data_IF_397280239989
#
_entry.id   IF_397280239989
#
_cell.length_a   1.000
_cell.length_b   1.000
_cell.length_c   1.000
_cell.angle_alpha   90.00
_cell.angle_beta   90.00
_cell.angle_gamma   90.00
#
_symmetry.space_group_name_H-M   'P 1'
#
loop_
_entity.id
_entity.type
_entity.pdbx_description
1 polymer ?
#
# COMPACT_ATOMS: atom_id res chain seq x y z
N UNK A 1 5.30 10.53 19.00
CA UNK A 1 5.09 10.79 17.19
C UNK A 1 3.98 11.69 17.02
N UNK A 2 3.78 12.83 17.69
CA UNK A 2 2.81 13.35 17.32
C UNK A 2 1.17 13.12 17.54
N UNK A 3 0.92 11.81 18.06
CA UNK A 3 -0.26 11.09 18.59
C UNK A 3 -0.62 10.27 17.58
N UNK A 4 0.13 10.22 16.38
CA UNK A 4 -0.09 8.88 15.70
C UNK A 4 0.76 7.94 15.96
N UNK A 5 -0.18 6.72 15.78
CA UNK A 5 -0.20 5.23 15.94
C UNK A 5 0.54 4.26 14.48
N UNK A 6 2.02 5.05 14.51
CA UNK A 6 3.03 3.77 13.16
C UNK A 6 2.49 2.31 13.22
N UNK A 7 2.32 1.30 12.25
CA UNK A 7 2.09 0.44 12.13
C UNK A 7 2.64 0.17 11.18
N UNK A 8 3.73 -0.75 10.88
CA UNK A 8 4.73 -1.37 9.87
C UNK A 8 4.08 -2.67 9.47
N UNK A 9 2.96 -2.89 7.79
CA UNK A 9 2.59 -3.53 7.20
C UNK A 9 4.01 -4.21 6.51
N UNK A 10 3.84 -5.98 6.68
CA UNK A 10 4.82 -6.56 5.41
C UNK A 10 4.00 -7.80 5.37
N UNK A 11 4.48 -8.23 4.29
CA UNK A 11 4.00 -9.59 3.78
C UNK A 11 5.91 -10.82 3.88
N UNK A 12 5.59 -11.53 3.97
CA UNK A 12 6.23 -13.11 4.37
C UNK A 12 5.58 -14.36 4.05
N UNK A 13 6.61 -15.15 3.14
CA UNK A 13 6.44 -16.33 2.51
C UNK A 13 6.66 -17.44 3.74
N UNK A 14 5.81 -18.76 4.03
CA UNK A 14 6.46 -19.28 5.55
C UNK A 14 6.01 -20.61 5.16
N UNK A 15 7.13 -21.20 4.44
CA UNK A 15 7.38 -23.12 3.77
C UNK A 15 6.11 -23.66 5.16
N UNK A 16 5.67 -24.66 4.69
CA UNK A 16 4.77 -25.58 5.86
C UNK A 16 5.40 -26.74 5.24
N UNK A 17 5.12 -28.10 6.00
CA UNK A 17 4.85 -29.28 5.63
C UNK A 17 4.46 -29.57 4.50
N UNK A 18 5.20 -30.36 3.86
CA UNK A 18 5.09 -31.06 1.91
C UNK A 18 3.60 -31.95 2.04
N UNK A 19 2.60 -31.38 2.01
CA UNK A 19 1.50 -31.73 1.30
C UNK A 19 0.47 -32.08 0.28
N UNK A 20 0.76 -32.82 -1.03
CA UNK A 20 0.59 -32.59 -2.35
C UNK A 20 -0.91 -33.07 -2.38
N UNK A 21 -1.40 -33.16 -1.45
CA UNK A 21 -3.18 -33.20 -1.38
C UNK A 21 -4.11 -31.72 -0.89
N UNK A 22 -2.87 -30.85 -0.63
CA UNK A 22 -3.22 -29.52 -0.49
C UNK A 22 -3.87 -28.52 -1.40
N UNK A 23 -4.31 -28.26 -2.29
CA UNK A 23 -4.21 -27.78 -4.47
C UNK A 23 -4.19 -25.95 -3.56
N UNK A 24 -4.23 -25.71 -2.49
CA UNK A 24 -4.64 -24.14 -2.04
C UNK A 24 -3.31 -23.62 -1.57
N UNK A 25 -2.55 -24.70 -1.02
CA UNK A 25 -0.96 -24.68 -0.71
C UNK A 25 -0.04 -24.96 -1.42
N UNK A 26 -0.26 -25.62 -2.06
CA UNK A 26 0.36 -27.32 -2.90
C UNK A 26 1.15 -26.08 -4.22
N UNK A 27 2.37 -26.16 -4.77
CA UNK A 27 2.58 -25.66 -5.76
C UNK A 27 4.05 -26.71 -6.27
N UNK A 28 4.47 -26.90 -7.63
CA UNK A 28 5.45 -27.46 -8.39
C UNK A 28 6.06 -26.35 -9.24
N UNK A 29 7.20 -26.10 -9.26
CA UNK A 29 7.80 -25.31 -10.28
C UNK A 29 9.07 -26.11 -10.60
N UNK A 30 9.91 -25.25 -11.87
CA UNK A 30 11.11 -25.85 -12.55
C UNK A 30 11.85 -26.43 -11.52
N UNK A 31 11.95 -24.99 -10.40
CA UNK A 31 12.89 -25.14 -9.51
C UNK A 31 13.12 -26.52 -8.43
N UNK A 32 11.43 -26.33 -8.26
CA UNK A 32 11.06 -27.01 -7.29
C UNK A 32 10.19 -28.72 -7.74
N UNK A 33 10.83 -29.55 -8.13
CA UNK A 33 9.96 -30.42 -9.31
C UNK A 33 8.89 -31.27 -8.32
N UNK A 34 9.86 -31.44 -6.64
CA UNK A 34 8.86 -32.28 -6.02
C UNK A 34 8.21 -31.32 -5.18
N UNK A 35 7.42 -30.06 -5.53
CA UNK A 35 6.53 -29.54 -5.24
C UNK A 35 6.87 -28.99 -3.60
N UNK A 36 6.47 -27.83 -3.41
CA UNK A 36 6.33 -27.76 -1.46
C UNK A 36 4.94 -27.46 -1.41
N UNK A 37 4.60 -26.81 -0.10
CA UNK A 37 3.38 -25.95 0.38
C UNK A 37 4.15 -24.77 1.09
N UNK A 38 3.11 -23.45 1.36
CA UNK A 38 3.42 -22.45 1.17
C UNK A 38 2.12 -21.70 1.55
N UNK A 39 2.45 -20.91 2.56
CA UNK A 39 1.35 -19.68 2.76
C UNK A 39 2.15 -18.43 3.18
N UNK A 40 1.48 -17.61 2.42
CA UNK A 40 1.91 -16.01 2.59
C UNK A 40 0.99 -15.36 4.11
N UNK A 41 1.77 -15.08 5.25
CA UNK A 41 1.73 -14.02 5.91
C UNK A 41 1.66 -12.77 5.65
N UNK A 42 0.48 -12.25 6.27
CA UNK A 42 0.43 -9.86 6.42
C UNK A 42 0.24 -10.09 7.49
N UNK A 43 1.45 -8.96 8.00
CA UNK A 43 1.61 -9.02 9.60
C UNK A 43 1.70 -7.41 9.93
N UNK A 44 0.47 -6.81 10.30
CA UNK A 44 0.92 -5.69 11.02
C UNK A 44 1.88 -5.77 12.28
N UNK A 45 2.40 -4.54 12.28
CA UNK A 45 3.58 -4.44 13.58
C UNK A 45 3.35 -3.17 14.21
N UNK A 46 2.86 -2.86 15.45
CA UNK A 46 3.04 -1.34 15.64
C UNK A 46 4.66 -1.07 16.26
N UNK A 47 5.35 0.16 15.80
CA UNK A 47 6.45 0.42 15.88
C UNK A 47 6.66 1.50 17.48
N UNK A 48 6.01 1.60 18.27
CA UNK A 48 6.17 2.03 19.04
C UNK A 48 5.86 0.76 20.57
N UNK A 49 5.14 0.05 20.31
CA UNK A 49 4.85 -0.90 21.11
C UNK A 49 5.27 -1.94 21.10
N UNK A 50 5.74 -2.29 19.93
CA UNK A 50 6.84 -3.24 19.49
C UNK A 50 6.02 -5.02 19.34
N UNK A 51 4.57 -5.00 19.41
CA UNK A 51 3.64 -5.95 19.37
C UNK A 51 3.34 -6.07 17.37
N UNK A 52 3.07 -7.05 17.36
CA UNK A 52 1.99 -7.68 16.54
C UNK A 52 0.24 -7.32 16.76
N UNK A 53 -0.10 -6.53 15.73
CA UNK A 53 -1.00 -6.34 15.82
C UNK A 53 -2.26 -6.57 15.28
N UNK A 54 -2.00 -7.20 13.88
CA UNK A 54 -2.80 -8.25 12.93
C UNK A 54 -2.08 -8.85 12.15
N UNK A 55 -2.66 -10.09 11.60
CA UNK A 55 -2.27 -11.37 10.93
C UNK A 55 -2.94 -11.57 10.41
N UNK A 56 -2.42 -11.83 8.95
CA UNK A 56 -3.33 -12.32 7.78
C UNK A 56 -2.53 -13.23 7.19
N UNK A 57 -3.33 -14.82 7.50
CA UNK A 57 -2.65 -15.84 6.14
C UNK A 57 -3.16 -15.86 5.04
N UNK A 58 -2.59 -16.48 4.07
CA UNK A 58 -3.09 -16.58 2.83
C UNK A 58 -2.57 -17.77 2.50
N UNK A 59 -3.30 -18.90 1.28
CA UNK A 59 -2.92 -20.29 1.01
C UNK A 59 -1.98 -19.41 -0.31
N UNK A 60 -0.70 -20.26 -0.63
CA UNK A 60 -0.04 -19.83 -1.89
C UNK A 60 -1.16 -19.41 -3.15
N UNK A 61 -1.67 -20.28 -3.54
CA UNK A 61 -2.61 -19.96 -4.47
C UNK A 61 -3.75 -18.42 -4.94
N UNK A 62 -4.15 -18.06 -3.30
CA UNK A 62 -4.91 -17.17 -2.85
C UNK A 62 -3.97 -16.04 -2.63
N UNK A 63 -3.04 -15.78 -2.58
CA UNK A 63 -2.29 -14.23 -2.23
C UNK A 63 -2.40 -13.11 -2.84
N UNK A 64 -3.02 -11.99 -2.09
CA UNK A 64 -3.86 -11.04 -2.55
C UNK A 64 -3.33 -10.31 -1.25
N UNK A 65 -2.11 -9.32 -1.38
CA UNK A 65 -1.70 -8.46 -0.41
C UNK A 65 -2.60 -7.06 -0.22
N UNK A 66 -2.98 -6.53 -1.59
CA UNK A 66 -3.71 -5.67 -1.18
C UNK A 66 -5.39 -5.34 -1.02
N UNK A 67 -5.71 -6.90 -0.98
CA UNK A 67 -7.25 -7.37 0.12
C UNK A 67 -6.82 -7.11 1.49
N UNK A 68 -5.45 -8.23 1.85
CA UNK A 68 -5.16 -8.20 3.24
C UNK A 68 -4.60 -6.85 4.06
N UNK A 69 -4.38 -5.97 3.22
CA UNK A 69 -3.99 -4.27 4.03
C UNK A 69 -5.34 -3.84 3.88
N UNK A 70 -6.52 -4.08 2.85
CA UNK A 70 -7.20 -3.47 3.04
C UNK A 70 -8.35 -4.20 4.57
N UNK A 71 -8.39 -4.86 4.77
CA UNK A 71 -8.57 -5.90 5.70
C UNK A 71 -8.08 -5.27 7.00
N UNK A 72 -6.91 -5.49 7.22
CA UNK A 72 -5.88 -5.00 8.30
C UNK A 72 -6.02 -3.75 8.79
N UNK A 73 -6.27 -2.49 7.89
CA UNK A 73 -6.47 -0.94 7.95
C UNK A 73 -8.29 -1.19 8.41
N UNK A 74 -8.90 -2.11 7.50
CA UNK A 74 -10.17 -2.00 8.68
C UNK A 74 -10.62 -2.67 9.55
N UNK A 75 -10.13 -3.92 10.16
CA UNK A 75 -9.68 -4.56 11.78
C UNK A 75 -9.24 -3.60 12.50
N UNK A 76 -8.36 -2.88 12.19
CA UNK A 76 -7.29 -2.23 13.42
C UNK A 76 -8.24 -0.73 13.23
N UNK A 77 -8.92 -0.16 12.55
CA UNK A 77 -9.79 0.99 12.82
C UNK A 77 -10.60 0.82 13.38
N UNK A 78 -11.58 -0.40 13.26
CA UNK A 78 -12.94 -0.78 13.99
C UNK A 78 -12.39 -1.19 15.54
N UNK A 79 -11.58 -1.53 15.85
CA UNK A 79 -11.15 -2.17 17.56
C UNK A 79 -10.22 -1.13 18.01
N UNK A 80 -9.76 -0.26 17.12
CA UNK A 80 -9.03 1.29 17.44
C UNK A 80 -9.37 2.79 17.64
N UNK A 81 -10.93 2.86 17.82
CA UNK A 81 -11.45 3.99 16.96
C UNK A 81 -11.22 5.18 17.76
N UNK A 82 -10.46 5.76 18.64
CA UNK A 82 -9.74 6.70 19.19
C UNK A 82 -8.23 6.66 19.10
N UNK A 83 -7.64 5.65 18.34
CA UNK A 83 -5.93 6.20 17.59
C UNK A 83 -6.16 6.57 16.40
N UNK A 84 -4.76 7.14 15.67
CA UNK A 84 -4.62 7.80 14.78
C UNK A 84 -3.32 6.94 13.91
N UNK A 85 -4.43 5.75 13.44
CA UNK A 85 -3.46 4.55 12.93
C UNK A 85 -2.87 5.23 11.16
N UNK A 86 -1.53 5.39 11.85
CA UNK A 86 -0.57 5.58 10.63
C UNK A 86 -0.27 4.04 9.58
N UNK A 87 -0.34 3.90 8.88
CA UNK A 87 0.10 2.25 7.85
C UNK A 87 1.31 2.99 6.96
N UNK A 88 2.33 1.98 7.71
CA UNK A 88 3.45 2.12 6.70
C UNK A 88 3.80 0.78 6.00
N UNK A 89 4.29 1.42 4.87
CA UNK A 89 4.37 -0.05 3.45
C UNK A 89 5.19 0.43 2.88
N UNK A 90 5.57 -1.13 2.21
CA UNK A 90 6.60 -0.47 0.65
C UNK A 90 5.90 -0.92 -0.83
N UNK A 91 6.61 -0.75 -1.27
CA UNK A 91 6.18 -0.54 -3.35
C UNK A 91 4.99 -1.64 -3.21
N UNK A 92 4.83 -2.43 -2.37
CA UNK A 92 3.97 -3.98 -3.17
C UNK A 92 2.57 -3.38 -2.68
N UNK A 93 2.03 -2.94 -1.71
CA UNK A 93 1.07 -2.38 -1.14
C UNK A 93 0.49 -0.86 -2.23
N UNK A 94 0.91 -0.43 -2.79
CA UNK A 94 0.53 1.14 -3.93
C UNK A 94 -0.82 0.60 -4.57
N UNK A 95 -1.93 1.03 -4.19
CA UNK A 95 -2.83 0.69 -4.98
C UNK A 95 -4.25 1.88 -4.71
N UNK A 96 -4.76 2.27 -4.95
CA UNK A 96 -5.97 3.64 -4.66
C UNK A 96 -6.71 2.74 -3.91
N UNK A 97 -7.13 1.40 -3.68
CA UNK A 97 -8.30 0.76 -3.31
C UNK A 97 -7.55 0.60 -2.08
N UNK A 98 -6.44 0.28 -1.32
CA UNK A 98 -5.72 0.65 -0.10
C UNK A 98 -5.41 1.68 0.06
N UNK A 99 -5.37 3.21 -0.74
CA UNK A 99 -5.26 4.60 -0.19
C UNK A 99 -6.62 4.92 0.32
N UNK A 100 -7.79 4.23 -0.58
CA UNK A 100 -9.36 5.05 -0.12
C UNK A 100 -10.02 4.34 1.47
N UNK A 101 -9.41 3.31 1.62
CA UNK A 101 -9.55 2.43 2.83
C UNK A 101 -8.90 3.11 4.15
N UNK A 102 -7.95 3.64 3.77
CA UNK A 102 -7.46 4.24 4.67
C UNK A 102 -7.70 5.60 4.89
N UNK A 103 -7.80 6.49 3.81
CA UNK A 103 -8.88 7.51 3.73
C UNK A 103 -10.30 7.86 4.66
N UNK A 104 -11.16 6.35 4.04
CA UNK A 104 -12.58 6.84 4.37
C UNK A 104 -12.25 6.28 5.78
N UNK A 105 -12.14 5.09 6.12
CA UNK A 105 -11.15 5.13 7.70
C UNK A 105 -10.71 5.94 8.52
N UNK A 106 -10.25 6.87 8.50
CA UNK A 106 -10.10 8.21 9.00
C UNK A 106 -8.35 7.63 9.66
N UNK A 107 -7.84 6.68 8.60
CA UNK A 107 -6.36 6.53 9.09
C UNK A 107 -5.47 7.00 8.27
N UNK A 108 -4.51 7.13 8.27
CA UNK A 108 -2.75 7.54 7.51
C UNK A 108 -2.18 6.47 6.74
N UNK A 109 -1.59 7.14 6.01
CA UNK A 109 -0.68 5.83 4.85
C UNK A 109 0.43 6.51 4.65
N UNK A 110 1.83 5.75 5.19
CA UNK A 110 2.71 6.37 3.94
C UNK A 110 3.85 5.14 3.42
N UNK A 111 3.34 4.99 2.17
CA UNK A 111 3.29 4.08 1.28
C UNK A 111 4.75 4.10 0.12
N UNK A 112 5.81 3.52 -0.05
CA UNK A 112 7.20 3.64 -1.07
C UNK A 112 6.49 3.57 -2.30
N UNK A 113 6.58 4.31 -3.18
CA UNK A 113 6.44 4.34 -4.77
C UNK A 113 7.19 3.48 -5.61
N UNK A 114 6.61 2.38 -6.54
CA UNK A 114 7.13 1.75 -7.53
C UNK A 114 7.72 3.24 -8.50
N UNK A 115 8.86 2.38 -8.80
CA UNK A 115 9.17 3.22 -9.50
C UNK A 115 8.78 3.60 -11.33
N UNK A 116 9.29 4.56 -11.31
CA UNK A 116 8.33 5.75 -12.98
C UNK A 116 8.64 4.29 -14.00
N UNK A 117 7.57 3.41 -14.23
CA UNK A 117 6.99 2.57 -15.42
C UNK A 117 5.92 2.81 -16.12
N UNK A 118 5.62 2.64 -17.08
CA UNK A 118 4.25 2.82 -18.14
C UNK A 118 3.02 2.58 -17.18
N UNK A 119 3.01 1.37 -16.63
CA UNK A 119 2.23 1.02 -15.25
C UNK A 119 1.71 1.59 -14.03
N UNK A 120 3.17 2.31 -13.09
CA UNK A 120 3.03 2.66 -12.36
C UNK A 120 2.15 3.94 -12.25
N UNK A 121 1.14 4.58 -10.58
CA UNK A 121 0.76 5.34 -10.29
C UNK A 121 1.44 6.47 -10.93
N UNK A 122 2.96 6.86 -10.97
CA UNK A 122 3.68 7.98 -11.20
C UNK A 122 3.50 8.12 -12.86
N UNK A 123 3.26 7.11 -13.71
CA UNK A 123 3.32 7.09 -15.29
C UNK A 123 2.35 8.62 -15.92
N UNK A 124 1.83 8.69 -15.04
CA UNK A 124 0.49 9.42 -15.72
C UNK A 124 0.70 11.23 -15.27
N UNK A 125 1.59 11.18 -14.26
CA UNK A 125 1.76 12.74 -13.23
C UNK A 125 3.12 13.50 -13.86
N UNK A 126 2.94 14.13 -14.05
CA UNK A 126 4.14 15.35 -14.28
C UNK A 126 4.20 15.37 -13.12
N UNK A 127 5.73 14.62 -12.51
CA UNK A 127 6.90 15.21 -11.45
C UNK A 127 7.58 16.81 -11.94
N UNK A 128 7.73 17.47 -11.24
CA UNK A 128 8.53 18.20 -10.70
C UNK A 128 9.91 17.41 -11.07
N UNK A 129 10.90 18.46 -12.15
CA UNK A 129 12.37 18.04 -12.50
C UNK A 129 13.76 18.06 -11.22
N UNK A 130 13.03 18.05 -10.28
CA UNK A 130 13.91 18.34 -9.02
C UNK A 130 13.96 17.38 -7.96
N UNK A 131 14.87 16.10 -7.77
CA UNK A 131 15.40 15.20 -7.22
C UNK A 131 14.45 14.94 -5.77
N UNK A 132 13.85 16.30 -5.29
CA UNK A 132 13.60 16.41 -4.20
C UNK A 132 12.09 17.73 -4.76
N UNK A 133 10.94 17.17 -3.84
CA UNK A 133 9.60 17.58 -3.75
C UNK A 133 8.51 17.08 -3.11
N UNK A 134 7.55 17.60 -2.94
CA UNK A 134 6.41 17.45 -2.22
C UNK A 134 5.14 18.44 -2.91
N UNK A 135 4.29 17.40 -3.62
CA UNK A 135 3.26 17.73 -4.34
C UNK A 135 1.93 16.99 -4.52
N UNK A 136 0.82 17.44 -4.36
CA UNK A 136 -0.37 17.23 -3.92
C UNK A 136 -0.57 16.54 -5.37
N UNK A 137 -1.15 15.03 -5.57
CA UNK A 137 -2.06 14.38 -6.47
C UNK A 137 -3.40 14.51 -6.30
N UNK A 138 -4.30 15.25 -6.80
CA UNK A 138 -5.97 14.80 -6.64
C UNK A 138 -6.90 14.29 -7.92
N UNK A 139 -7.23 13.67 -7.84
CA UNK A 139 -8.03 13.29 -8.90
C UNK A 139 -9.30 12.57 -8.07
N UNK A 140 -10.42 12.77 -9.36
CA UNK A 140 -11.70 11.67 -9.53
C UNK A 140 -11.68 10.48 -9.89
N UNK A 141 -11.53 9.29 -9.82
CA UNK A 141 -11.35 8.01 -9.89
C UNK A 141 -12.70 7.54 -10.76
N UNK A 142 -12.80 7.09 -11.77
CA UNK A 142 -13.79 6.58 -12.40
C UNK A 142 -13.59 5.05 -12.85
N UNK A 143 -14.92 5.05 -12.88
CA UNK A 143 -14.92 3.29 -14.04
C UNK A 143 -15.31 3.73 -15.52
N UNK A 144 -15.58 4.91 -15.94
CA UNK A 144 -15.64 5.17 -17.68
C UNK A 144 -14.63 5.69 -17.91
N UNK A 145 -14.42 5.31 -18.90
CA UNK A 145 -13.19 5.64 -20.01
C UNK A 145 -14.00 5.91 -21.64
N UNK A 146 -14.53 7.56 -21.03
CA UNK A 146 -14.86 8.40 -22.12
C UNK A 146 -14.12 9.17 -22.96
N UNK A 147 -14.64 10.05 -23.51
CA UNK A 147 -13.65 10.80 -24.13
C UNK A 147 -13.28 12.55 -23.52
N UNK A 148 -14.42 12.69 -22.70
CA UNK A 148 -13.87 13.63 -21.63
C UNK A 148 -12.94 12.92 -20.87
N UNK A 149 -13.16 12.05 -20.21
CA UNK A 149 -12.10 11.52 -19.04
C UNK A 149 -10.49 11.54 -19.78
N UNK A 150 -10.78 11.15 -20.43
CA UNK A 150 -9.36 10.79 -21.71
C UNK A 150 -8.52 12.37 -22.07
N UNK A 151 -9.47 13.40 -22.58
CA UNK A 151 -9.00 14.75 -22.81
C UNK A 151 -8.52 15.24 -21.47
N UNK A 152 -9.27 15.02 -19.73
CA UNK A 152 -8.69 15.50 -19.05
C UNK A 152 -7.84 14.50 -18.23
N UNK A 153 -6.86 14.07 -18.43
CA UNK A 153 -6.13 13.07 -17.02
C UNK A 153 -5.60 13.82 -16.16
N UNK A 154 -5.18 15.25 -16.14
CA UNK A 154 -5.07 16.09 -15.23
C UNK A 154 -6.35 16.02 -14.00
N UNK A 155 -7.22 15.41 -14.36
CA UNK A 155 -8.65 15.90 -13.40
C UNK A 155 -9.27 14.16 -13.15
N UNK A 156 -9.43 13.25 -14.31
CA UNK A 156 -9.47 11.96 -14.06
C UNK A 156 -8.89 10.77 -14.64
N UNK A 157 -8.64 9.90 -13.78
CA UNK A 157 -8.09 8.81 -13.41
C UNK A 157 -8.88 7.47 -13.81
N UNK A 158 -8.96 6.56 -14.55
CA UNK A 158 -9.82 5.62 -14.96
C UNK A 158 -9.18 4.69 -14.71
N UNK A 159 -10.01 3.93 -13.45
CA UNK A 159 -9.44 2.14 -12.47
C UNK A 159 -11.01 1.46 -13.32
N UNK A 160 -11.35 0.96 -14.73
CA UNK A 160 -12.25 0.39 -15.18
C UNK A 160 -12.12 -0.94 -14.71
N UNK A 161 -11.36 -1.89 -14.72
CA UNK A 161 -10.72 -3.21 -14.63
C UNK A 161 -10.04 -3.50 -13.04
N UNK A 162 -9.85 -2.76 -12.40
CA UNK A 162 -9.16 -2.39 -10.99
C UNK A 162 -9.83 -2.66 -10.48
N UNK A 163 -9.38 -3.76 -8.82
CA UNK A 163 -10.02 -3.54 -7.24
C UNK A 163 -10.06 -2.36 -6.80
N UNK A 164 -11.60 -1.90 -6.83
CA UNK A 164 -11.46 -0.51 -5.79
C UNK A 164 -12.88 -0.78 -5.22
N UNK A 165 -13.28 -1.11 -3.97
CA UNK A 165 -14.56 -1.02 -2.97
C UNK A 165 -15.34 -0.07 -2.95
N UNK A 166 -15.22 1.21 -3.77
CA UNK A 166 -15.52 2.76 -3.04
C UNK A 166 -16.85 3.30 -4.92
N UNK A 167 -16.71 2.23 -5.87
CA UNK A 167 -17.18 2.51 -6.90
C UNK A 167 -17.36 1.09 -7.66
N UNK A 168 -18.89 0.71 -7.59
CA UNK A 168 -19.46 -0.43 -8.25
C UNK A 168 -18.55 -0.10 -9.77
N UNK A 169 -18.67 -1.75 -10.01
CA UNK A 169 -17.62 -1.68 -11.59
C UNK A 169 -18.92 -0.89 -12.72
N UNK A 170 -19.86 -0.95 -12.99
CA UNK A 170 -21.13 0.15 -13.57
C UNK A 170 -21.22 1.55 -12.88
N UNK A 171 -20.99 1.74 -12.16
CA UNK A 171 -21.14 2.94 -11.67
C UNK A 171 -20.71 3.69 -12.55
N UNK A 172 -21.26 5.17 -12.98
CA UNK A 172 -21.01 6.44 -13.04
C UNK A 172 -20.59 7.42 -12.54
N UNK A 173 -20.65 7.20 -11.19
CA UNK A 173 -20.53 7.94 -10.26
C UNK A 173 -18.13 8.16 -10.36
N UNK A 174 -18.27 9.10 -9.64
CA UNK A 174 -16.95 9.75 -9.57
C UNK A 174 -16.55 9.23 -7.96
N UNK A 175 -15.10 9.24 -7.12
CA UNK A 175 -14.65 8.88 -6.06
C UNK A 175 -13.65 10.12 -6.19
N UNK A 176 -13.04 10.95 -5.24
CA UNK A 176 -12.55 11.68 -5.07
C UNK A 176 -11.47 11.69 -4.48
N UNK A 177 -10.31 11.54 -4.93
CA UNK A 177 -8.86 10.85 -3.72
C UNK A 177 -7.69 12.36 -4.09
N UNK A 178 -7.34 12.55 -2.72
CA UNK A 178 -6.13 13.47 -2.81
C UNK A 178 -5.40 12.55 -1.66
N UNK A 179 -3.79 12.45 -2.26
CA UNK A 179 -2.70 12.99 -0.99
C UNK A 179 -1.28 13.44 -1.20
N UNK A 180 -0.04 13.21 -0.81
CA UNK A 180 0.91 13.56 -1.27
C UNK A 180 1.91 12.80 -1.91
N UNK A 181 2.51 13.13 -3.08
CA UNK A 181 3.50 12.64 -3.71
C UNK A 181 4.40 13.27 -2.86
N UNK A 182 5.89 12.61 -2.37
CA UNK A 182 7.00 13.18 -1.46
C UNK A 182 8.12 12.46 -1.96
N UNK A 183 9.51 13.27 -2.76
CA UNK A 183 10.58 12.82 -3.69
C UNK A 183 11.59 13.32 -2.48
N UNK A 184 12.61 12.07 -1.49
CA UNK A 184 13.57 13.10 -0.83
C UNK A 184 14.86 11.95 -1.31
N UNK A 185 16.46 12.19 -1.17
CA UNK A 185 17.52 12.08 -1.26
C UNK A 185 17.85 10.80 0.11
N UNK A 186 18.35 9.66 -0.12
CA UNK A 186 18.45 8.77 0.92
C UNK A 186 20.29 8.61 1.05
N UNK A 187 20.80 8.53 2.02
CA UNK A 187 22.24 9.09 1.81
C UNK A 187 23.30 8.56 0.66
N UNK A 188 22.75 7.43 0.05
CA UNK A 188 23.71 6.64 -1.16
C UNK A 188 23.49 7.19 -1.73
N UNK A 189 22.70 8.53 -2.07
CA UNK A 189 22.60 9.70 -3.20
C UNK A 189 21.34 9.48 -4.47
N UNK A 190 20.57 8.03 -4.26
CA UNK A 190 19.38 7.86 -4.83
C UNK A 190 18.07 8.58 -4.19
N UNK A 191 17.11 8.80 -5.55
CA UNK A 191 16.03 9.12 -4.74
C UNK A 191 15.00 8.02 -3.96
N UNK A 192 14.04 8.40 -3.34
CA UNK A 192 12.76 7.65 -2.57
C UNK A 192 11.81 8.42 -2.91
N UNK A 193 10.76 7.65 -3.37
CA UNK A 193 9.17 8.13 -3.56
C UNK A 193 8.43 7.60 -2.48
N UNK A 194 7.36 8.52 -2.19
CA UNK A 194 6.62 7.91 -0.85
C UNK A 194 5.24 8.49 -1.12
N UNK A 195 4.30 7.99 -1.49
CA UNK A 195 2.51 8.55 -1.04
C UNK A 195 2.66 8.59 0.32
N UNK A 196 1.83 9.93 0.70
CA UNK A 196 0.80 9.68 1.96
C UNK A 196 0.08 10.72 2.11
N UNK A 197 -1.04 10.78 2.64
CA UNK A 197 -2.10 11.84 3.39
C UNK A 197 -1.97 12.14 4.76
N UNK A 198 -0.73 12.33 4.96
CA UNK A 198 -0.29 12.88 6.53
C UNK A 198 -0.42 14.08 5.85
N UNK A 199 -0.78 15.19 6.89
CA UNK A 199 -0.95 17.00 6.99
C UNK A 199 0.45 17.45 6.42
N UNK A 200 1.08 18.36 5.59
CA UNK A 200 2.18 18.60 5.11
C UNK A 200 2.58 19.67 6.67
N UNK A 201 1.57 20.00 7.29
CA UNK A 201 1.71 20.85 8.76
C UNK A 201 2.52 20.17 9.55
N UNK A 202 2.24 18.85 9.87
CA UNK A 202 2.59 17.91 10.66
C UNK A 202 3.73 17.21 10.36
N UNK A 203 4.15 17.01 9.02
CA UNK A 203 5.23 16.20 8.59
C UNK A 203 6.13 16.46 7.33
N UNK A 204 7.47 17.09 8.10
CA UNK A 204 8.22 17.42 6.81
C UNK A 204 8.67 16.70 5.98
N UNK A 205 9.63 16.96 5.46
CA UNK A 205 10.34 15.86 4.05
C UNK A 205 11.22 14.93 4.94
N UNK A 206 11.64 15.28 5.72
CA UNK A 206 12.67 14.36 7.00
C UNK A 206 12.10 13.68 7.56
N UNK A 207 10.88 14.09 7.90
CA UNK A 207 10.11 13.13 9.20
C UNK A 207 9.61 11.78 8.63
N UNK A 208 9.25 12.23 7.20
CA UNK A 208 8.66 11.21 6.21
C UNK A 208 9.70 9.93 6.16
N UNK A 209 10.77 10.55 5.89
CA UNK A 209 12.22 9.81 5.57
C UNK A 209 12.16 9.14 6.69
N UNK A 210 12.27 9.99 8.10
CA UNK A 210 12.57 9.01 9.43
C UNK A 210 11.27 8.01 9.45
N UNK A 211 10.36 8.43 9.51
CA UNK A 211 9.01 7.20 9.37
C UNK A 211 9.36 6.06 8.78
N UNK A 212 9.68 6.48 7.43
CA UNK A 212 9.59 5.48 6.25
C UNK A 212 10.68 4.37 6.58
N UNK A 213 11.94 4.90 7.08
CA UNK A 213 13.30 3.97 8.06
C UNK A 213 12.71 3.34 9.19
N UNK A 214 11.69 4.22 9.75
CA UNK A 214 10.98 2.92 11.17
C UNK A 214 10.55 1.59 10.00
N UNK A 215 10.20 1.23 9.05
CA UNK A 215 9.14 0.43 8.53
C UNK A 215 10.72 -0.88 8.81
N UNK A 216 11.63 -0.62 8.34
CA UNK A 216 12.38 -2.22 8.41
C UNK A 216 12.76 -2.25 9.78
N UNK A 217 12.29 -1.84 10.92
CA UNK A 217 11.78 -2.32 12.45
C UNK A 217 10.84 -3.71 12.47
N UNK A 218 9.88 -3.85 11.71
CA UNK A 218 9.55 -5.31 11.55
C UNK A 218 10.64 -6.13 10.90
N UNK A 219 10.50 -7.00 12.06
CA UNK A 219 11.32 -8.14 11.68
C UNK A 219 11.02 -8.77 10.66
N UNK A 220 11.22 -9.74 9.33
CA UNK A 220 10.82 -10.34 8.90
C UNK A 220 10.11 -12.14 9.48
N UNK A 221 9.68 -12.08 9.61
CA UNK A 221 9.51 -13.50 10.36
C UNK A 221 9.93 -14.76 9.27
N UNK A 222 10.77 -14.92 9.16
CA UNK A 222 11.83 -16.10 9.13
C UNK A 222 11.29 -17.43 9.84
N UNK A 223 11.05 -17.97 8.93
CA UNK A 223 10.80 -19.70 9.66
C UNK A 223 12.18 -20.41 9.54
#
# INVERSE_FOLDING_TARGET
MKGYDPIAVDGSDIYIPRNPKDPDTYRVTDRYNKGFNMIHLNAAYNLLSHLYTDVILQPLNHINEYIAMCDIINHYTATNPTRKPLFIADRGFVSFNVFAHAIENNAYFLVRARESNPRSMLATIKLPDSPEYDIIFERWLTRKDTKTVKAEPEVYKTIANRTFDYLDPKSKSLYYISFRIVSFVIPNGNTEVVYTNLPKEDFSTEELRELYNMRWQIMPISA
#
